data_IF_629268344447
#
_entry.id   IF_629268344447
#
_cell.length_a   1.000
_cell.length_b   1.000
_cell.length_c   1.000
_cell.angle_alpha   90.00
_cell.angle_beta   90.00
_cell.angle_gamma   90.00
#
_symmetry.space_group_name_H-M   'P 1'
#
loop_
_entity.id
_entity.type
_entity.pdbx_description
1 polymer ?
#
# COMPACT_ATOMS: atom_id res chain seq x y z
N UNK A 1 8.43 54.14 -53.57
CA UNK A 1 8.75 52.91 -53.16
C UNK A 1 8.40 52.72 -51.44
N UNK A 2 7.42 52.53 -51.03
CA UNK A 2 7.34 52.37 -48.91
C UNK A 2 7.08 50.70 -48.99
N UNK A 3 8.30 50.33 -48.28
CA UNK A 3 8.86 49.12 -47.63
C UNK A 3 8.16 48.76 -46.54
N UNK A 4 7.57 48.33 -46.37
CA UNK A 4 6.48 47.50 -45.10
C UNK A 4 7.52 46.14 -44.81
N UNK A 5 8.04 46.69 -43.19
CA UNK A 5 8.61 45.51 -42.96
C UNK A 5 7.75 44.85 -42.05
N UNK A 6 7.42 43.55 -41.83
CA UNK A 6 6.99 43.03 -41.20
C UNK A 6 7.74 42.66 -39.58
N UNK A 7 6.93 43.42 -39.02
CA UNK A 7 7.63 42.93 -37.14
C UNK A 7 7.18 41.23 -36.93
N UNK A 8 7.59 40.05 -37.19
CA UNK A 8 6.90 38.87 -35.99
C UNK A 8 6.53 39.27 -34.64
N UNK A 9 5.79 39.59 -34.22
CA UNK A 9 5.46 38.71 -32.72
C UNK A 9 5.35 37.63 -32.55
N UNK A 10 6.53 37.27 -31.81
CA UNK A 10 6.82 35.97 -30.93
C UNK A 10 6.05 35.95 -29.36
N UNK A 11 5.04 35.16 -29.94
CA UNK A 11 3.99 35.00 -28.79
C UNK A 11 4.73 34.04 -27.99
N UNK A 12 5.24 34.41 -27.05
CA UNK A 12 5.42 33.34 -25.78
C UNK A 12 4.33 32.11 -25.24
N UNK A 13 4.45 31.38 -25.30
CA UNK A 13 3.51 30.58 -25.40
C UNK A 13 4.03 30.07 -23.61
N UNK A 14 3.76 30.77 -22.56
CA UNK A 14 3.60 30.25 -21.38
C UNK A 14 2.96 28.74 -21.45
N UNK A 15 3.82 27.50 -21.78
CA UNK A 15 3.45 26.26 -21.39
C UNK A 15 3.78 26.07 -19.60
N UNK A 16 2.33 26.55 -19.62
CA UNK A 16 1.95 25.90 -17.76
C UNK A 16 1.52 24.32 -17.84
N UNK A 17 2.91 24.00 -17.20
CA UNK A 17 3.21 22.65 -16.97
C UNK A 17 1.79 22.81 -15.83
N UNK A 18 0.94 21.86 -16.14
CA UNK A 18 0.04 21.64 -14.88
C UNK A 18 0.71 20.41 -14.50
N UNK A 19 0.44 21.09 -13.10
CA UNK A 19 1.27 20.45 -11.62
C UNK A 19 0.07 18.98 -11.57
N UNK A 20 -0.06 18.46 -12.67
CA UNK A 20 -1.02 16.68 -12.41
C UNK A 20 -0.94 16.32 -11.03
N UNK A 21 -2.26 16.25 -10.37
CA UNK A 21 -2.42 15.89 -9.06
C UNK A 21 -1.94 14.57 -9.50
N UNK A 22 -1.25 13.57 -8.06
CA UNK A 22 -0.69 12.33 -8.50
C UNK A 22 0.05 12.41 -7.28
N UNK A 23 0.54 11.42 -7.14
CA UNK A 23 0.87 11.04 -5.88
C UNK A 23 2.42 11.46 -5.81
N UNK A 24 3.45 11.71 -7.27
CA UNK A 24 4.61 12.64 -6.84
C UNK A 24 5.36 13.43 -5.99
N UNK A 25 4.38 14.39 -5.97
CA UNK A 25 4.94 15.83 -4.85
C UNK A 25 4.78 14.87 -3.50
N UNK A 26 4.19 14.07 -3.17
CA UNK A 26 4.56 13.70 -2.06
C UNK A 26 5.42 12.75 -1.63
N UNK A 27 5.44 11.58 -2.35
CA UNK A 27 6.41 10.34 -2.51
C UNK A 27 7.49 10.51 -3.66
N UNK A 28 8.53 11.69 -3.30
CA UNK A 28 9.68 11.22 -4.15
C UNK A 28 10.52 9.87 -4.36
N UNK A 29 11.13 10.22 -5.71
CA UNK A 29 12.15 8.59 -5.60
C UNK A 29 12.84 8.38 -4.86
N UNK A 30 13.31 9.15 -4.07
CA UNK A 30 14.36 9.52 -2.82
C UNK A 30 14.13 8.92 -1.88
N UNK A 31 12.56 9.30 -1.62
CA UNK A 31 11.98 8.81 -0.23
C UNK A 31 11.42 7.23 -0.37
N UNK A 32 11.09 6.55 -1.48
CA UNK A 32 10.94 5.44 -2.28
C UNK A 32 12.11 4.65 -1.82
N UNK A 33 12.91 5.07 -2.25
CA UNK A 33 13.96 4.28 -2.06
C UNK A 33 14.85 4.38 -0.26
N UNK A 34 14.23 5.43 -0.20
CA UNK A 34 14.85 5.08 1.56
C UNK A 34 13.92 4.50 2.13
N UNK A 35 12.62 4.83 2.22
CA UNK A 35 11.03 3.53 2.59
C UNK A 35 11.69 2.22 2.16
N UNK A 36 12.27 2.00 1.11
CA UNK A 36 12.11 0.33 0.62
C UNK A 36 13.40 -0.31 0.30
N UNK A 37 14.51 0.73 1.29
CA UNK A 37 15.77 0.04 1.08
C UNK A 37 16.13 -1.11 1.53
N UNK A 38 15.51 -2.23 1.78
CA UNK A 38 15.55 -3.70 2.48
C UNK A 38 15.10 -4.49 1.15
N UNK A 39 14.52 -3.97 0.69
CA UNK A 39 14.96 -4.52 -1.06
C UNK A 39 15.32 -5.47 -1.97
N UNK A 40 16.59 -3.96 -1.66
CA UNK A 40 18.03 -3.88 -2.03
C UNK A 40 19.28 -4.74 -1.19
N UNK A 41 18.75 -5.31 -0.04
CA UNK A 41 19.34 -6.84 0.41
C UNK A 41 19.59 -7.51 -0.62
N UNK A 42 21.14 -8.10 -0.41
CA UNK A 42 21.61 -9.35 -0.96
C UNK A 42 20.28 -10.62 -1.09
N UNK A 43 19.89 -11.53 -1.91
CA UNK A 43 19.21 -12.45 -1.60
C UNK A 43 17.51 -11.98 -1.57
N UNK A 44 17.35 -10.44 -1.69
CA UNK A 44 15.50 -10.12 -2.05
C UNK A 44 15.79 -10.26 -3.63
N UNK A 45 14.61 -10.23 -3.45
CA UNK A 45 13.92 -10.30 -5.34
C UNK A 45 13.26 -9.11 -5.17
N UNK A 46 12.88 -8.16 -4.70
CA UNK A 46 12.27 -6.95 -5.01
C UNK A 46 13.06 -6.19 -5.00
N UNK A 47 14.23 -5.76 -5.44
CA UNK A 47 15.37 -4.68 -5.60
C UNK A 47 14.88 -4.72 -7.13
N UNK A 48 15.46 -5.65 -8.16
CA UNK A 48 14.73 -5.89 -9.88
C UNK A 48 13.19 -5.32 -9.94
N UNK A 49 12.55 -5.94 -8.54
CA UNK A 49 10.78 -5.72 -9.23
C UNK A 49 10.63 -4.23 -9.01
N UNK A 50 10.45 -4.53 -7.64
CA UNK A 50 9.05 -3.33 -7.20
C UNK A 50 10.24 -1.75 -7.15
N UNK A 51 9.94 -1.21 -8.54
CA UNK A 51 9.98 0.09 -9.08
C UNK A 51 9.75 1.17 -8.85
N UNK A 52 10.33 2.80 -8.16
CA UNK A 52 8.89 3.47 -8.26
C UNK A 52 8.18 3.72 -9.31
N UNK A 53 8.98 4.13 -10.41
CA UNK A 53 8.00 4.28 -11.83
C UNK A 53 6.48 2.94 -12.30
N UNK A 54 6.99 2.03 -11.25
CA UNK A 54 5.83 0.77 -11.65
C UNK A 54 4.91 1.08 -10.39
N UNK A 55 5.09 1.81 -9.19
CA UNK A 55 4.39 2.08 -7.98
C UNK A 55 3.46 3.81 -8.82
N UNK A 56 4.22 3.98 -9.52
CA UNK A 56 3.92 5.74 -10.35
C UNK A 56 2.97 5.44 -10.96
N UNK A 57 3.18 4.28 -11.93
CA UNK A 57 2.87 3.90 -12.69
C UNK A 57 0.74 3.29 -12.00
N UNK A 58 1.25 2.67 -11.18
CA UNK A 58 -0.11 2.07 -10.25
C UNK A 58 -0.71 3.08 -9.95
N UNK A 59 0.26 3.97 -8.90
CA UNK A 59 -0.76 5.32 -8.60
C UNK A 59 -1.44 6.10 -8.84
N UNK A 60 -0.81 6.52 -9.96
CA UNK A 60 -1.60 7.29 -11.06
C UNK A 60 -3.04 6.52 -11.87
N UNK A 61 -2.93 5.29 -12.08
CA UNK A 61 -4.20 4.52 -12.38
C UNK A 61 -5.37 5.21 -12.22
N UNK A 62 -6.40 5.32 -13.46
CA UNK A 62 -7.49 6.10 -12.93
C UNK A 62 -8.50 5.69 -12.53
N UNK A 63 -8.72 4.08 -12.13
CA UNK A 63 -9.62 2.83 -11.26
C UNK A 63 -8.71 3.32 -10.03
N UNK A 64 -8.30 4.14 -9.29
CA UNK A 64 -8.01 4.75 -8.24
C UNK A 64 -7.73 6.05 -7.76
N UNK A 65 -9.26 6.61 -8.24
CA UNK A 65 -9.04 7.96 -7.48
C UNK A 65 -8.95 8.20 -6.05
N UNK A 66 -7.99 8.98 -5.81
CA UNK A 66 -8.09 9.52 -4.28
C UNK A 66 -6.62 8.83 -3.50
N UNK A 67 -6.37 8.03 -4.27
CA UNK A 67 -5.02 7.42 -3.84
C UNK A 67 -3.77 8.20 -3.52
N UNK A 68 -3.50 8.41 -2.19
CA UNK A 68 -2.12 9.28 -2.27
C UNK A 68 -2.48 10.48 -2.57
N UNK A 69 -3.88 11.31 -2.72
CA UNK A 69 -3.96 12.52 -3.42
C UNK A 69 -4.88 13.27 -2.30
N UNK A 70 -6.30 12.22 -1.76
CA UNK A 70 -7.31 12.75 -0.67
C UNK A 70 -6.48 13.64 0.26
N UNK A 71 -7.35 14.75 0.72
CA UNK A 71 -7.13 15.73 2.22
C UNK A 71 -5.96 16.27 1.56
N UNK A 72 -5.46 16.82 2.84
CA UNK A 72 -4.09 17.94 3.07
C UNK A 72 -2.87 17.32 2.99
N UNK A 73 -1.64 17.93 2.84
CA UNK A 73 -0.67 17.52 2.52
C UNK A 73 -0.14 16.54 3.65
N UNK A 74 -0.33 16.51 4.93
CA UNK A 74 0.01 15.35 5.99
C UNK A 74 -0.90 14.18 6.00
N UNK A 75 -2.56 14.17 5.51
CA UNK A 75 -3.10 13.38 5.28
C UNK A 75 -3.03 12.40 3.81
N UNK A 76 -2.34 13.14 2.98
CA UNK A 76 -1.53 11.96 2.30
C UNK A 76 -0.12 11.65 2.36
N UNK A 77 0.59 12.42 2.88
CA UNK A 77 1.87 11.67 3.36
C UNK A 77 1.59 10.74 4.24
N UNK A 78 0.30 10.57 5.24
CA UNK A 78 0.16 9.97 6.42
C UNK A 78 -0.57 8.53 5.87
N UNK A 79 -1.37 8.64 4.79
CA UNK A 79 -1.38 7.34 4.22
C UNK A 79 -0.94 6.43 3.12
N UNK A 80 0.34 7.07 2.64
CA UNK A 80 1.28 6.27 1.56
C UNK A 80 2.34 6.35 2.82
N UNK A 81 2.64 6.82 3.92
CA UNK A 81 3.61 5.91 4.73
C UNK A 81 2.92 4.79 5.62
N UNK A 82 1.09 4.70 6.00
CA UNK A 82 0.82 3.63 6.31
C UNK A 82 0.38 2.55 5.20
N UNK A 83 0.45 2.70 3.87
CA UNK A 83 0.14 1.45 2.41
C UNK A 83 1.84 1.28 2.61
N UNK A 84 2.16 1.72 2.08
CA UNK A 84 3.87 0.88 2.28
C UNK A 84 4.19 0.80 3.85
N UNK A 85 4.09 0.92 5.07
CA UNK A 85 3.91 0.41 6.18
C UNK A 85 3.43 -1.20 6.45
N UNK A 86 2.23 -1.09 6.31
CA UNK A 86 1.71 -2.60 5.96
C UNK A 86 2.19 -3.63 5.09
N UNK A 87 2.42 -2.94 3.56
CA UNK A 87 3.00 -3.70 2.43
C UNK A 87 4.11 -4.47 2.65
N UNK A 88 5.10 -3.34 3.40
CA UNK A 88 6.62 -4.29 3.98
C UNK A 88 6.74 -4.72 4.79
N UNK A 89 5.73 -4.87 5.50
CA UNK A 89 5.72 -6.11 6.50
C UNK A 89 5.44 -7.40 6.24
N UNK A 90 4.09 -7.60 5.40
CA UNK A 90 4.04 -8.15 5.05
C UNK A 90 5.13 -9.22 3.46
N UNK A 91 5.59 -8.31 2.89
CA UNK A 91 6.56 -8.75 2.22
C UNK A 91 7.87 -8.65 2.92
N UNK A 92 8.51 -8.10 4.36
CA UNK A 92 9.62 -8.13 5.12
C UNK A 92 10.30 -7.18 3.99
N UNK A 93 9.89 -5.89 4.26
CA UNK A 93 9.95 -4.26 3.51
C UNK A 93 10.31 -5.02 2.18
N UNK A 94 10.12 -5.29 1.59
CA UNK A 94 9.54 -5.89 -0.16
C UNK A 94 10.97 -6.40 -0.53
N UNK A 95 11.36 -7.65 0.36
CA UNK A 95 12.00 -8.28 -0.27
C UNK A 95 11.53 -9.12 -0.83
N UNK A 96 10.20 -9.76 -0.70
CA UNK A 96 9.89 -10.68 -1.34
C UNK A 96 8.51 -10.52 -2.47
N UNK A 97 8.48 -11.34 -3.12
CA UNK A 97 7.37 -10.76 -4.48
C UNK A 97 6.52 -11.80 -4.47
N UNK A 98 6.65 -12.98 -3.62
CA UNK A 98 5.97 -14.42 -3.56
C UNK A 98 5.81 -14.70 -2.38
N UNK A 99 4.66 -15.55 -2.23
CA UNK A 99 5.19 -16.26 -0.92
C UNK A 99 5.99 -17.26 -0.47
N UNK A 100 6.60 -17.67 0.29
CA UNK A 100 7.71 -18.24 0.30
C UNK A 100 6.96 -19.74 0.85
N UNK A 101 5.32 -19.98 1.78
CA UNK A 101 4.79 -20.81 1.34
C UNK A 101 3.83 -20.54 0.47
N UNK A 102 3.92 -21.71 -0.18
CA UNK A 102 2.69 -21.76 -1.68
C UNK A 102 1.49 -22.84 -1.33
N UNK A 103 0.83 -23.12 0.22
CA UNK A 103 -0.22 -23.97 -0.04
C UNK A 103 -1.20 -23.99 -0.49
N UNK A 104 -2.04 -22.45 -0.99
CA UNK A 104 -2.65 -22.35 -1.03
C UNK A 104 -2.42 -21.94 -2.91
N UNK A 105 -1.66 -23.16 -3.83
CA UNK A 105 -1.60 -22.87 -5.34
C UNK A 105 -2.49 -22.93 -5.84
N UNK A 106 -3.49 -22.57 -6.96
CA UNK A 106 -2.52 -21.34 -7.62
C UNK A 106 -2.54 -20.01 -6.93
N UNK A 107 -3.52 -19.31 -5.92
CA UNK A 107 -3.35 -18.49 -5.34
C UNK A 107 -3.28 -18.36 -4.22
N UNK A 108 -1.87 -18.73 -4.29
CA UNK A 108 -1.03 -17.89 -3.08
C UNK A 108 -0.35 -16.84 -3.09
N UNK A 109 0.02 -16.05 -1.90
CA UNK A 109 0.33 -14.49 -1.62
C UNK A 109 1.97 -14.45 -2.89
N UNK A 110 1.14 -13.20 -3.33
CA UNK A 110 2.02 -12.22 -4.78
C UNK A 110 1.84 -10.72 -4.44
N UNK A 111 3.20 -10.01 -4.85
CA UNK A 111 2.80 -8.58 -4.64
C UNK A 111 2.71 -7.81 -3.11
N UNK A 112 2.72 -6.59 -3.35
CA UNK A 112 3.00 -5.84 -1.94
C UNK A 112 2.38 -5.78 -0.92
N UNK A 113 0.93 -5.97 -1.16
CA UNK A 113 -0.41 -6.91 -0.24
C UNK A 113 -0.07 -8.55 -0.74
N UNK A 114 0.15 -9.33 -0.01
CA UNK A 114 0.37 -10.94 -0.37
C UNK A 114 -0.64 -11.18 -0.88
N UNK A 115 -1.63 -10.96 -2.27
CA UNK A 115 -3.06 -10.96 -2.67
C UNK A 115 -2.89 -12.71 -2.50
N UNK A 116 -3.71 -13.21 -1.68
CA UNK A 116 -4.21 -14.45 -1.92
C UNK A 116 -5.75 -15.04 -1.95
N UNK A 117 -6.08 -15.65 -1.91
CA UNK A 117 -7.08 -16.79 -2.61
C UNK A 117 -7.85 -16.70 -3.81
N UNK A 118 -8.10 -17.50 -4.14
CA UNK A 118 -9.21 -17.29 -5.38
C UNK A 118 -10.29 -15.84 -5.71
N UNK A 119 -10.82 -16.03 -4.44
CA UNK A 119 -11.92 -14.94 -4.50
C UNK A 119 -11.23 -13.50 -4.55
N UNK A 120 -9.84 -13.20 -4.38
CA UNK A 120 -9.73 -11.94 -4.05
C UNK A 120 -9.07 -11.76 -5.55
N UNK A 121 -8.04 -13.10 -6.42
CA UNK A 121 -8.20 -12.80 -7.65
C UNK A 121 -8.78 -12.59 -8.26
N UNK A 122 -10.26 -13.21 -8.29
CA UNK A 122 -11.58 -12.63 -9.10
C UNK A 122 -11.65 -11.17 -9.18
N UNK A 123 -11.47 -10.51 -7.95
CA UNK A 123 -12.38 -9.57 -7.50
C UNK A 123 -11.25 -8.26 -7.89
N UNK A 124 -9.75 -8.28 -7.63
CA UNK A 124 -9.01 -8.05 -7.99
C UNK A 124 -8.98 -7.90 -9.55
N UNK A 125 -9.05 -9.02 -10.03
CA UNK A 125 -9.02 -9.21 -11.92
C UNK A 125 -10.30 -8.68 -12.48
N UNK A 126 -11.20 -8.33 -11.89
CA UNK A 126 -12.20 -7.65 -12.29
C UNK A 126 -12.46 -5.92 -11.98
N UNK A 127 -11.67 -5.88 -11.04
CA UNK A 127 -11.33 -4.34 -11.10
C UNK A 127 -10.91 -3.90 -11.40
N UNK A 128 -9.74 -4.41 -12.08
CA UNK A 128 -7.89 -3.78 -12.69
C UNK A 128 -8.35 -4.04 -14.25
N UNK A 129 -9.51 -5.26 -15.06
CA UNK A 129 -9.89 -5.60 -16.53
C UNK A 129 -8.85 -6.84 -17.08
N UNK A 130 -8.18 -7.89 -15.47
CA UNK A 130 -7.16 -8.53 -15.63
C UNK A 130 -7.84 -9.87 -15.40
N UNK A 131 -7.26 -10.87 -16.33
CA UNK A 131 -7.85 -12.51 -16.20
C UNK A 131 -6.94 -13.28 -14.98
N UNK A 132 -6.86 -12.81 -13.51
CA UNK A 132 -5.61 -12.88 -12.98
C UNK A 132 -6.26 -14.48 -12.04
N UNK A 133 -7.43 -14.83 -12.78
CA UNK A 133 -7.91 -16.10 -12.80
C UNK A 133 -7.24 -17.24 -13.52
N UNK A 134 -7.59 -16.77 -14.61
CA UNK A 134 -6.51 -17.72 -15.20
C UNK A 134 -4.65 -17.35 -15.68
N UNK A 135 -4.21 -15.93 -15.03
CA UNK A 135 -3.20 -15.69 -15.43
C UNK A 135 -2.38 -15.13 -14.10
N UNK A 136 -2.61 -15.85 -12.67
CA UNK A 136 -2.67 -15.26 -11.28
C UNK A 136 -0.91 -14.56 -11.77
N UNK A 137 -0.01 -15.47 -12.12
CA UNK A 137 1.15 -14.94 -11.87
C UNK A 137 1.80 -13.36 -12.11
N UNK A 138 0.20 -12.90 -13.48
CA UNK A 138 0.48 -11.20 -13.41
C UNK A 138 1.15 -10.57 -12.51
N UNK A 139 0.84 -10.91 -10.72
CA UNK A 139 0.84 -10.50 -9.57
C UNK A 139 2.43 -10.32 -9.57
N UNK A 140 2.89 -10.98 -9.94
CA UNK A 140 4.19 -11.31 -9.89
C UNK A 140 5.29 -11.05 -10.90
N UNK A 141 4.97 -10.90 -11.68
CA UNK A 141 5.91 -10.58 -13.16
C UNK A 141 5.47 -9.25 -13.57
N UNK A 142 4.57 -8.59 -13.41
CA UNK A 142 4.42 -7.36 -13.45
C UNK A 142 4.52 -6.55 -12.29
N UNK A 143 5.58 -5.46 -12.44
CA UNK A 143 5.35 -5.05 -11.11
C UNK A 143 4.48 -3.50 -10.91
N UNK A 144 3.73 -3.34 -12.07
CA UNK A 144 2.53 -2.46 -12.09
C UNK A 144 1.60 -2.98 -11.92
N UNK A 145 1.14 -4.24 -12.37
CA UNK A 145 0.18 -5.27 -11.82
C UNK A 145 0.39 -5.50 -10.38
N UNK A 146 1.32 -6.05 -9.91
CA UNK A 146 1.71 -6.37 -8.83
C UNK A 146 1.27 -4.38 -7.28
N UNK A 147 1.59 -3.06 -7.68
CA UNK A 147 1.30 -2.47 -7.16
C UNK A 147 -0.09 -2.05 -7.71
N UNK A 148 -0.75 -2.47 -8.56
CA UNK A 148 -2.33 -2.43 -8.44
C UNK A 148 -3.16 -2.93 -7.84
N UNK A 149 -2.91 -4.38 -7.72
CA UNK A 149 -3.52 -5.21 -6.63
C UNK A 149 -3.47 -4.68 -5.17
N UNK A 150 -2.31 -4.45 -5.09
CA UNK A 150 -2.29 -3.77 -3.63
C UNK A 150 -3.16 -2.96 -3.44
N UNK A 151 -2.80 -1.26 -4.25
CA UNK A 151 -3.53 -0.35 -4.10
C UNK A 151 -5.31 -0.72 -4.32
N UNK A 152 -5.43 -1.64 -5.13
CA UNK A 152 -7.04 -1.69 -4.96
C UNK A 152 -7.29 -2.60 -4.10
N UNK A 153 -6.85 -3.17 -3.21
CA UNK A 153 -7.25 -4.04 -1.68
C UNK A 153 -6.92 -2.61 -0.92
N UNK A 154 -6.28 -1.64 -0.97
CA UNK A 154 -6.21 -0.34 0.15
C UNK A 154 -7.31 0.27 -0.46
N UNK A 155 -8.08 0.31 -1.82
CA UNK A 155 -9.09 1.36 -1.58
C UNK A 155 -10.84 0.66 -1.45
N UNK A 156 -10.49 -0.59 -1.69
CA UNK A 156 -11.59 -1.47 -1.71
C UNK A 156 -12.28 -1.68 -0.43
N UNK A 157 -13.58 -1.69 0.06
CA UNK A 157 -14.27 -1.79 1.41
C UNK A 157 -14.58 -3.24 1.08
N UNK A 158 -14.50 -4.13 2.52
CA UNK A 158 -15.31 -5.58 2.37
C UNK A 158 -15.95 -5.39 3.93
N UNK A 159 -17.32 -5.34 3.42
CA UNK A 159 -18.71 -4.98 4.46
C UNK A 159 -18.44 -5.92 5.47
N UNK A 160 -18.58 -5.70 6.74
CA UNK A 160 -18.50 -4.65 7.65
C UNK A 160 -17.35 -3.46 7.30
N UNK A 161 -16.22 -3.88 7.40
CA UNK A 161 -14.98 -3.24 7.47
C UNK A 161 -14.68 -2.05 6.30
N UNK A 162 -14.15 -0.92 6.89
CA UNK A 162 -14.17 0.40 5.47
C UNK A 162 -12.89 -0.35 4.76
N UNK A 163 -12.77 0.44 3.56
CA UNK A 163 -11.21 0.13 3.01
C UNK A 163 -10.24 1.12 3.88
N UNK A 164 -8.95 0.70 3.76
CA UNK A 164 -8.19 1.45 4.21
C UNK A 164 -7.89 2.85 3.97
N UNK A 165 -8.00 3.25 2.72
CA UNK A 165 -7.70 4.41 2.38
C UNK A 165 -8.90 5.44 3.09
N UNK A 166 -10.13 5.01 3.41
CA UNK A 166 -11.30 5.71 4.36
C UNK A 166 -10.93 5.60 5.76
N UNK A 167 -10.13 4.70 6.11
CA UNK A 167 -9.45 5.17 7.88
C UNK A 167 -8.53 5.96 7.70
N UNK A 168 -8.00 6.04 6.88
CA UNK A 168 -6.70 7.01 6.78
C UNK A 168 -6.78 8.58 6.45
N UNK A 169 -7.86 9.04 5.46
CA UNK A 169 -7.93 9.88 4.77
C UNK A 169 -9.23 10.29 5.30
N UNK A 170 -9.50 9.64 6.71
CA UNK A 170 -10.94 10.45 7.46
C UNK A 170 -12.30 10.10 6.53
N UNK A 171 -12.70 9.81 5.53
CA UNK A 171 -13.58 9.25 4.72
C UNK A 171 -14.45 7.63 5.86
N UNK A 172 -13.92 7.50 6.96
CA UNK A 172 -14.57 6.40 7.53
C UNK A 172 -14.84 7.18 8.83
N UNK A 173 -16.13 7.15 9.29
CA UNK A 173 -16.97 7.08 11.22
C UNK A 173 -17.45 6.13 11.83
N UNK A 174 -16.70 5.59 12.68
CA UNK A 174 -17.08 4.48 13.54
C UNK A 174 -17.98 4.65 14.00
N UNK A 175 -18.92 3.64 13.96
CA UNK A 175 -20.20 3.42 14.83
C UNK A 175 -20.54 3.71 16.29
N UNK A 176 -21.34 3.58 17.29
CA UNK A 176 -21.23 2.99 18.46
C UNK A 176 -20.52 2.02 18.70
N UNK A 177 -20.85 1.06 17.82
CA UNK A 177 -20.37 -0.62 18.16
C UNK A 177 -18.95 -0.76 17.61
N UNK A 178 -18.85 0.00 16.75
CA UNK A 178 -17.14 -0.16 16.71
C UNK A 178 -16.10 0.78 17.64
N UNK A 179 -16.39 2.24 18.32
CA UNK A 179 -15.65 2.75 19.36
C UNK A 179 -16.11 1.55 20.41
N UNK A 180 -17.40 1.00 20.82
CA UNK A 180 -16.98 0.00 22.49
C UNK A 180 -16.25 -1.32 21.78
N UNK A 181 -16.19 -1.47 20.62
CA UNK A 181 -15.15 -2.71 20.37
C UNK A 181 -13.68 -2.21 19.63
N UNK A 182 -13.27 -1.10 20.30
CA UNK A 182 -12.04 -0.86 20.37
C UNK A 182 -11.23 -0.42 19.10
N UNK A 183 -12.31 -0.30 17.73
CA UNK A 183 -12.02 0.35 16.05
C UNK A 183 -12.10 1.58 16.13
N UNK A 184 -10.89 2.41 16.07
CA UNK A 184 -10.37 3.68 16.07
C UNK A 184 -10.20 4.15 14.85
N UNK A 185 -10.21 5.21 14.01
CA UNK A 185 -9.61 5.75 12.52
C UNK A 185 -7.97 5.63 13.42
N UNK A 186 -7.48 5.51 12.41
CA UNK A 186 -5.76 5.45 12.66
C UNK A 186 -5.21 4.04 11.87
N UNK A 187 -3.40 3.92 12.07
CA UNK A 187 -2.95 3.01 11.31
C UNK A 187 -3.12 1.47 11.89
N UNK A 188 -3.89 1.64 13.77
CA UNK A 188 -4.40 0.72 14.05
C UNK A 188 -5.37 -0.57 13.17
N UNK A 189 -6.07 0.11 12.56
CA UNK A 189 -7.67 -0.03 12.37
C UNK A 189 -7.27 -1.06 10.68
N UNK A 190 -6.45 -0.42 9.81
CA UNK A 190 -5.77 -0.88 8.98
C UNK A 190 -4.98 -2.12 9.22
N UNK A 191 -4.44 -2.41 10.14
CA UNK A 191 -3.33 -3.75 10.63
C UNK A 191 -5.27 -4.90 10.68
N UNK A 192 -6.18 -3.84 11.43
CA UNK A 192 -7.56 -4.98 11.95
C UNK A 192 -8.14 -5.62 10.76
N UNK A 193 -7.92 -4.75 9.65
CA UNK A 193 -8.26 -4.97 7.81
C UNK A 193 -7.48 -5.86 7.50
N UNK A 194 -6.62 -5.69 7.64
CA UNK A 194 -5.38 -7.07 6.99
C UNK A 194 -5.39 -8.21 7.97
N UNK A 195 -4.93 -7.86 8.90
CA UNK A 195 -5.22 -9.19 9.80
C UNK A 195 -5.70 -9.58 11.12
N UNK A 196 -6.75 -8.84 11.52
CA UNK A 196 -6.91 -8.10 12.52
C UNK A 196 -7.49 -9.14 13.19
N UNK A 197 -7.72 -10.49 13.32
CA UNK A 197 -7.86 -12.10 14.09
C UNK A 197 -6.69 -12.35 14.77
N UNK A 198 -5.41 -12.19 14.26
CA UNK A 198 -4.44 -13.00 14.76
C UNK A 198 -3.45 -11.86 14.82
N UNK A 199 -3.33 -10.82 14.65
CA UNK A 199 -2.60 -9.29 14.60
C UNK A 199 -2.99 -8.01 15.53
N UNK A 200 -4.45 -8.46 16.06
CA UNK A 200 -4.74 -6.71 16.67
C UNK A 200 -4.29 -7.15 18.02
N UNK A 201 -2.97 -7.19 18.48
CA UNK A 201 -3.01 -7.13 20.17
C UNK A 201 -1.37 -6.34 19.94
N UNK A 202 -1.69 -5.33 20.71
CA UNK A 202 -0.24 -4.44 20.64
C UNK A 202 0.82 -4.88 21.66
N UNK A 203 0.69 -6.07 22.48
CA UNK A 203 1.67 -6.92 22.23
C UNK A 203 2.24 -7.85 21.88
N UNK A 204 1.73 -8.20 20.62
CA UNK A 204 2.01 -9.23 19.92
C UNK A 204 3.39 -8.45 19.42
N UNK A 205 4.43 -8.83 19.13
CA UNK A 205 5.64 -9.14 18.36
C UNK A 205 5.07 -8.34 16.59
N UNK A 206 4.60 -9.04 15.40
CA UNK A 206 3.93 -8.36 14.66
C UNK A 206 3.19 -7.17 14.75
N UNK A 207 2.36 -6.79 15.83
CA UNK A 207 1.92 -5.35 15.65
C UNK A 207 2.94 -4.52 15.79
N UNK A 208 3.97 -4.85 16.53
CA UNK A 208 4.92 -4.30 17.11
C UNK A 208 5.75 -3.90 16.07
N UNK A 209 6.31 -5.08 14.89
CA UNK A 209 7.02 -4.13 14.01
C UNK A 209 6.52 -3.97 12.86
N UNK A 210 5.31 -4.15 12.26
CA UNK A 210 4.18 -3.31 11.76
C UNK A 210 4.13 -1.68 11.56
N UNK A 211 4.07 -1.47 13.09
CA UNK A 211 4.60 0.22 13.59
C UNK A 211 5.97 0.50 13.82
N UNK A 212 7.04 -0.09 14.70
CA UNK A 212 8.27 0.70 14.67
C UNK A 212 9.04 0.14 13.49
N UNK A 213 8.75 -1.06 12.65
CA UNK A 213 9.95 -1.01 12.19
C UNK A 213 9.69 -0.42 10.49
N UNK A 214 8.03 -0.24 10.11
CA UNK A 214 7.88 0.55 9.22
C UNK A 214 6.98 1.20 9.15
N UNK A 215 5.79 2.04 9.56
CA UNK A 215 5.02 3.06 10.14
C UNK A 215 5.46 4.36 10.40
N UNK A 216 5.99 3.81 12.09
CA UNK A 216 7.10 5.02 12.14
C UNK A 216 8.23 5.59 11.53
N UNK A 217 8.96 4.49 11.28
CA UNK A 217 9.87 4.96 9.76
C UNK A 217 9.75 6.34 8.55
N UNK A 218 8.54 5.67 8.49
CA UNK A 218 7.86 5.70 7.03
C UNK A 218 7.35 7.55 7.12
N UNK A 219 6.70 7.36 8.19
CA UNK A 219 6.14 8.72 8.61
C UNK A 219 7.16 9.74 8.68
N UNK A 220 8.65 9.39 9.41
CA UNK A 220 9.44 9.98 9.41
C UNK A 220 10.41 10.48 8.21
N UNK A 221 10.27 9.53 7.55
CA UNK A 221 10.92 9.90 5.67
C UNK A 221 10.04 10.93 5.42
N UNK A 222 8.88 10.81 5.81
CA UNK A 222 8.23 11.62 5.23
C UNK A 222 7.43 12.83 5.57
N UNK A 223 8.20 12.67 6.56
CA UNK A 223 8.07 14.07 7.65
C UNK A 223 6.55 14.78 7.98
N UNK A 224 6.41 13.00 8.71
CA UNK A 224 4.45 13.79 8.75
C UNK A 224 4.13 12.76 10.35
N UNK A 225 3.82 13.45 11.46
CA UNK A 225 3.00 12.96 12.43
C UNK A 225 1.89 11.21 12.52
N UNK A 226 2.72 10.64 13.11
CA UNK A 226 2.06 9.22 12.94
C UNK A 226 0.77 9.02 12.77
N UNK A 227 -0.12 10.31 13.47
CA UNK A 227 -2.00 10.47 14.19
C UNK A 227 -1.67 9.39 15.29
N UNK A 228 -3.15 9.40 15.94
CA UNK A 228 -3.45 8.50 16.75
C UNK A 228 -3.81 7.25 16.36
N UNK A 229 -3.96 6.36 17.21
CA UNK A 229 -4.57 4.95 17.07
C UNK A 229 -3.37 4.40 16.28
N UNK A 230 -2.37 4.06 16.52
CA UNK A 230 -0.98 3.18 15.76
C UNK A 230 -1.33 1.38 15.93
N UNK A 231 -2.17 1.83 17.00
CA UNK A 231 -2.54 0.06 17.29
C UNK A 231 -4.16 -0.55 17.33
N UNK A 232 -4.15 -1.44 17.03
CA UNK A 232 -5.76 -2.09 17.44
C UNK A 232 -5.54 -1.76 19.25
N UNK A 233 -6.65 -1.07 19.39
CA UNK A 233 -6.89 -1.17 21.23
C UNK A 233 -6.94 -2.10 22.28
N UNK A 234 -7.69 -3.28 21.67
CA UNK A 234 -8.40 -4.79 22.66
C UNK A 234 -7.60 -5.35 21.50
N UNK A 235 -7.33 -6.71 22.31
CA UNK A 235 -6.14 -7.75 22.30
C UNK A 235 -6.80 -8.74 21.72
N UNK A 236 -8.32 -9.07 21.58
CA UNK A 236 -9.48 -9.77 21.47
C UNK A 236 -10.63 -8.81 20.48
N UNK A 237 -10.23 -8.72 19.07
CA UNK A 237 -11.20 -8.17 18.02
C UNK A 237 -12.00 -9.44 17.54
N UNK A 238 -13.06 -9.18 17.29
CA UNK A 238 -13.72 -10.63 16.66
C UNK A 238 -12.98 -10.21 14.96
N UNK A 239 -12.97 -11.50 14.25
CA UNK A 239 -12.02 -11.57 13.14
C UNK A 239 -12.90 -10.62 12.19
N UNK A 240 -12.28 -9.92 11.35
CA UNK A 240 -12.88 -9.11 10.08
C UNK A 240 -13.27 -10.09 9.69
N UNK A 241 -14.72 -9.52 8.96
CA UNK A 241 -15.25 -10.78 7.98
C UNK A 241 -14.40 -11.31 6.88
N UNK A 242 -14.21 -12.05 6.64
CA UNK A 242 -13.00 -13.02 5.37
C UNK A 242 -12.38 -12.40 4.74
N UNK A 243 -11.65 -11.75 5.34
CA UNK A 243 -10.33 -10.73 4.68
C UNK A 243 -9.30 -12.06 5.07
N UNK A 244 -9.46 -12.85 5.56
CA UNK A 244 -8.25 -14.15 5.80
C UNK A 244 -7.35 -14.45 4.53
N UNK A 245 -6.43 -13.34 3.90
CA UNK A 245 -5.56 -13.50 2.91
C UNK A 245 -4.01 -13.23 3.39
N UNK A 246 -3.85 -13.14 4.50
CA UNK A 246 -2.18 -13.04 4.40
C UNK A 246 -1.91 -14.19 4.92
N UNK A 247 -1.07 -15.45 4.53
CA UNK A 247 0.28 -15.93 5.12
C UNK A 247 0.73 -15.01 5.97
N UNK A 248 1.65 -15.58 7.51
CA UNK A 248 2.58 -15.02 8.29
C UNK A 248 3.16 -14.62 7.24
N UNK A 249 4.36 -13.25 7.35
CA UNK A 249 5.23 -12.77 6.65
C UNK A 249 6.29 -13.74 6.74
N UNK A 250 7.36 -14.06 5.64
CA UNK A 250 7.73 -14.89 5.60
C UNK A 250 9.23 -14.32 6.67
N UNK A 251 10.19 -15.47 7.17
CA UNK A 251 10.86 -14.87 7.90
C UNK A 251 12.38 -14.30 6.85
N UNK A 252 12.45 -13.43 8.31
CA UNK A 252 14.12 -12.48 7.60
C UNK A 252 14.44 -13.70 6.61
N UNK A 253 15.65 -12.68 5.74
CA UNK A 253 16.70 -13.53 5.00
C UNK A 253 18.10 -13.65 5.83
N UNK A 254 17.98 -14.97 6.76
CA UNK A 254 19.55 -15.22 6.97
C UNK A 254 19.52 -15.56 8.35
N UNK A 255 18.31 -16.19 8.90
CA UNK A 255 18.49 -16.67 10.58
C UNK A 255 18.62 -18.53 9.85
N UNK A 256 20.28 -18.92 10.16
CA UNK A 256 20.83 -20.11 9.80
C UNK A 256 19.48 -21.13 10.90
N UNK A 257 18.56 -22.01 10.59
CA UNK A 257 18.02 -23.12 11.55
C UNK A 257 18.90 -23.55 12.76
N UNK A 258 18.54 -23.47 13.78
CA UNK A 258 18.68 -23.74 15.05
C UNK A 258 18.39 -25.60 14.98
N UNK A 259 18.77 -26.07 14.97
CA UNK A 259 18.35 -27.58 15.22
C UNK A 259 17.89 -27.45 16.66
#
# INVERSE_FOLDING_TARGET
>A
MRLFGLLPLAGAALLLLGMTGGVQPTVTREAFDSMLSARNVSGCEGGAFYTYDAFLAAANASVFPGFGTTGDDKTRRRELAAFFGQTSFVTTGYCYVKAVNRASAPYYGRGPIQLTTEDNYRLAGRALGLDLLRYPDLVSTDPVVAFKTAIWFWMTAAAPSPSCHAVMTGGWTPSAQDRDAGLLPGYGMTTYILNGGTECNRTSQAAQDRVNNYYKKYCDILRVGYGNNTFCQNDELAQPPSSSLHPPPPPPPGTPGGQ
#
